data_IF_420558717369
#
_entry.id   IF_420558717369
#
_cell.length_a   1.000
_cell.length_b   1.000
_cell.length_c   1.000
_cell.angle_alpha   90.00
_cell.angle_beta   90.00
_cell.angle_gamma   90.00
#
_symmetry.space_group_name_H-M   'P 1'
#
loop_
_entity.id
_entity.type
_entity.pdbx_description
1 polymer ?
#
# COMPACT_ATOMS: atom_id res chain seq x y z
N UNK A 1 -47.19 -9.45 81.07
CA UNK A 1 -46.63 -7.73 80.69
C UNK A 1 -47.67 -7.63 80.30
N UNK A 2 -48.12 -6.24 80.48
CA UNK A 2 -49.35 -5.37 80.35
C UNK A 2 -48.71 -4.43 79.48
N UNK A 3 -49.19 -4.30 77.88
CA UNK A 3 -48.91 -4.07 76.55
C UNK A 3 -49.54 -2.61 76.80
N UNK A 4 -49.25 -1.68 76.71
CA UNK A 4 -49.95 -0.65 76.81
C UNK A 4 -50.32 -0.29 75.75
N UNK A 5 -52.06 0.60 75.63
CA UNK A 5 -52.73 0.58 74.30
C UNK A 5 -51.92 1.49 73.30
N UNK A 6 -51.15 2.60 73.76
CA UNK A 6 -50.50 3.50 72.92
C UNK A 6 -48.93 2.10 72.36
N UNK A 7 -48.49 1.22 72.79
CA UNK A 7 -47.20 0.58 72.05
C UNK A 7 -48.51 -0.61 71.37
N UNK A 8 -49.44 -1.04 71.31
CA UNK A 8 -50.43 -1.87 70.56
C UNK A 8 -51.36 -1.04 69.33
N UNK A 9 -52.01 0.26 69.55
CA UNK A 9 -51.75 0.87 68.49
C UNK A 9 -50.61 1.64 67.12
N UNK A 10 -49.61 1.56 67.82
CA UNK A 10 -48.48 1.68 67.13
C UNK A 10 -48.23 0.61 66.53
N UNK A 11 -48.24 -0.93 67.10
CA UNK A 11 -47.48 -1.87 66.38
C UNK A 11 -48.76 -2.19 65.13
N UNK A 12 -50.09 -1.88 65.30
CA UNK A 12 -50.93 -2.10 64.44
C UNK A 12 -50.99 -1.34 63.41
N UNK A 13 -50.71 0.14 63.37
CA UNK A 13 -50.12 0.91 62.07
C UNK A 13 -48.92 0.29 61.83
N UNK A 14 -48.03 0.46 62.52
CA UNK A 14 -46.65 -0.19 61.58
C UNK A 14 -46.94 -1.52 60.74
N UNK A 15 -47.80 -2.49 61.30
CA UNK A 15 -48.13 -3.68 60.58
C UNK A 15 -48.94 -3.27 59.17
N UNK A 16 -49.71 -2.12 59.34
CA UNK A 16 -50.75 -1.70 58.48
C UNK A 16 -49.43 -1.09 57.24
N UNK A 17 -49.25 -0.23 57.58
CA UNK A 17 -47.63 0.41 56.77
C UNK A 17 -46.35 -0.53 56.08
N UNK A 18 -46.18 -1.41 56.95
CA UNK A 18 -45.43 -2.73 56.16
C UNK A 18 -46.66 -4.09 55.34
N UNK A 19 -47.69 -3.67 55.25
CA UNK A 19 -48.33 -4.53 54.53
C UNK A 19 -48.94 -3.67 52.90
N UNK A 20 -48.77 -2.22 53.22
CA UNK A 20 -48.91 -1.51 52.07
C UNK A 20 -47.64 -1.68 51.54
N UNK A 21 -46.53 -1.36 52.00
CA UNK A 21 -45.36 -1.49 51.34
C UNK A 21 -45.24 -2.93 50.69
N UNK A 22 -45.75 -4.25 51.03
CA UNK A 22 -45.30 -5.53 50.55
C UNK A 22 -46.80 -5.27 49.13
N UNK A 23 -48.03 -4.90 49.24
CA UNK A 23 -48.67 -4.79 48.36
C UNK A 23 -47.76 -3.69 46.98
N UNK A 24 -47.40 -2.80 47.22
CA UNK A 24 -47.31 -2.03 46.18
C UNK A 24 -45.66 -2.68 45.61
N UNK A 25 -44.93 -3.45 46.56
CA UNK A 25 -43.77 -4.22 45.61
C UNK A 25 -44.42 -4.67 44.61
N UNK A 26 -44.98 -6.00 45.47
CA UNK A 26 -45.71 -7.18 44.91
C UNK A 26 -46.66 -5.97 43.47
N UNK A 27 -47.51 -5.09 43.42
CA UNK A 27 -48.05 -4.39 41.94
C UNK A 27 -46.76 -3.88 41.53
N UNK A 28 -45.55 -4.06 41.66
CA UNK A 28 -44.71 -3.24 40.87
C UNK A 28 -43.29 -4.52 40.22
N UNK A 29 -43.74 -5.45 40.78
CA UNK A 29 -42.94 -6.80 40.54
C UNK A 29 -43.99 -7.69 39.66
N UNK A 30 -45.33 -7.26 39.57
CA UNK A 30 -46.28 -7.88 38.60
C UNK A 30 -46.59 -6.93 36.84
N UNK A 31 -46.35 -5.48 37.44
CA UNK A 31 -46.15 -4.64 36.09
C UNK A 31 -44.58 -4.44 35.43
N UNK A 32 -43.85 -5.11 36.42
CA UNK A 32 -42.37 -5.19 35.92
C UNK A 32 -42.31 -6.18 35.01
N UNK A 33 -42.33 -7.02 35.79
CA UNK A 33 -42.43 -8.69 35.59
C UNK A 33 -41.02 -9.13 35.69
N UNK A 34 -39.96 -8.38 37.06
CA UNK A 34 -38.88 -8.75 37.70
C UNK A 34 -39.03 -8.73 38.94
N UNK A 35 -38.36 -10.06 38.99
CA UNK A 35 -38.09 -10.48 40.84
C UNK A 35 -37.00 -9.65 41.39
N UNK A 36 -36.00 -9.21 40.84
CA UNK A 36 -35.27 -8.27 41.36
C UNK A 36 -34.61 -6.84 40.74
N UNK A 37 -35.22 -5.47 41.36
CA UNK A 37 -35.44 -4.19 40.59
C UNK A 37 -34.09 -3.43 40.98
N UNK A 38 -33.79 -3.68 42.35
CA UNK A 38 -32.72 -3.08 42.80
C UNK A 38 -31.48 -3.65 43.29
N UNK A 39 -30.34 -3.33 43.53
CA UNK A 39 -29.31 -4.43 44.35
C UNK A 39 -29.91 -4.43 45.68
N UNK A 40 -30.68 -3.36 46.91
CA UNK A 40 -31.42 -3.82 48.04
C UNK A 40 -31.90 -5.26 47.62
N UNK A 41 -32.40 -5.69 46.83
CA UNK A 41 -33.49 -6.79 46.89
C UNK A 41 -33.04 -7.95 47.06
N UNK A 42 -32.00 -8.06 46.26
CA UNK A 42 -31.07 -9.34 46.34
C UNK A 42 -30.27 -9.09 45.48
N UNK A 43 -28.74 -8.68 46.62
CA UNK A 43 -27.14 -8.21 46.13
C UNK A 43 -26.75 -9.37 45.52
N UNK A 44 -26.93 -10.84 45.58
CA UNK A 44 -26.62 -11.97 45.13
C UNK A 44 -26.72 -11.98 43.91
N UNK A 45 -28.18 -11.72 43.92
CA UNK A 45 -28.83 -11.88 41.99
C UNK A 45 -28.88 -10.46 41.13
N UNK A 46 -28.47 -9.46 41.87
CA UNK A 46 -28.45 -8.02 41.65
C UNK A 46 -26.48 -7.82 40.30
N UNK A 47 -25.74 -8.68 41.50
CA UNK A 47 -24.40 -8.94 40.91
C UNK A 47 -24.14 -9.88 39.45
N UNK A 48 -25.51 -11.15 39.80
CA UNK A 48 -25.29 -11.99 38.03
C UNK A 48 -25.89 -11.18 37.36
N UNK A 49 -26.87 -10.16 37.85
CA UNK A 49 -27.99 -9.62 36.13
C UNK A 49 -26.39 -8.74 35.79
N UNK A 50 -25.94 -7.55 36.49
CA UNK A 50 -24.79 -6.76 36.15
C UNK A 50 -23.55 -7.42 34.94
N UNK A 51 -23.16 -9.17 35.71
CA UNK A 51 -22.17 -9.99 35.10
C UNK A 51 -22.89 -9.95 33.80
N UNK A 52 -24.63 -10.56 33.45
CA UNK A 52 -25.29 -10.92 32.78
C UNK A 52 -25.31 -9.86 31.09
N UNK A 53 -25.57 -8.62 32.39
CA UNK A 53 -25.63 -7.12 31.46
C UNK A 53 -24.49 -6.83 30.67
N UNK A 54 -23.40 -7.25 31.71
CA UNK A 54 -21.68 -6.60 31.00
C UNK A 54 -21.54 -7.90 29.48
N UNK A 55 -21.80 -8.83 29.50
CA UNK A 55 -21.74 -9.83 28.50
C UNK A 55 -22.55 -9.73 27.85
N UNK A 56 -23.88 -9.18 27.63
CA UNK A 56 -24.88 -8.70 26.39
C UNK A 56 -24.18 -7.38 26.25
N UNK A 57 -24.30 -6.55 26.63
CA UNK A 57 -23.29 -5.62 25.89
C UNK A 57 -22.22 -5.56 24.81
N UNK A 58 -21.14 -6.64 25.87
CA UNK A 58 -19.93 -7.01 25.01
C UNK A 58 -20.00 -7.48 23.46
N UNK A 59 -21.40 -8.85 23.46
CA UNK A 59 -22.03 -9.00 22.68
C UNK A 59 -22.66 -8.75 21.64
N UNK A 60 -23.37 -7.27 22.16
CA UNK A 60 -23.82 -6.60 20.67
C UNK A 60 -22.70 -5.24 20.38
N UNK A 61 -21.91 -5.29 21.01
CA UNK A 61 -20.74 -4.58 20.47
C UNK A 61 -20.04 -5.78 19.57
N UNK A 62 -19.26 -6.79 19.70
CA UNK A 62 -18.62 -7.87 18.55
C UNK A 62 -19.85 -7.82 17.72
N UNK A 63 -21.38 -8.26 17.84
CA UNK A 63 -21.83 -7.92 16.37
C UNK A 63 -22.05 -6.66 15.64
N UNK A 64 -21.64 -5.22 16.45
CA UNK A 64 -21.44 -4.32 15.66
C UNK A 64 -20.09 -3.99 14.63
N UNK A 65 -19.59 -4.81 15.47
CA UNK A 65 -18.05 -4.58 15.11
C UNK A 65 -17.49 -5.87 14.00
N UNK A 66 -18.38 -6.70 14.00
CA UNK A 66 -18.51 -8.08 13.18
C UNK A 66 -19.25 -7.46 11.72
N UNK A 67 -20.63 -6.92 11.60
CA UNK A 67 -21.15 -6.41 10.58
C UNK A 67 -20.28 -4.65 10.50
N UNK A 68 -19.39 -3.88 11.65
CA UNK A 68 -18.65 -3.34 10.14
C UNK A 68 -17.69 -3.49 9.55
N UNK A 69 -17.24 -5.08 10.37
CA UNK A 69 -15.88 -5.71 9.40
C UNK A 69 -16.62 -5.66 8.00
N UNK A 70 -17.51 -6.78 7.86
CA UNK A 70 -18.24 -7.53 6.73
C UNK A 70 -18.92 -6.02 5.57
N UNK A 71 -19.24 -5.30 6.00
CA UNK A 71 -19.54 -4.28 5.25
C UNK A 71 -18.26 -3.66 4.79
N UNK A 72 -17.24 -3.00 5.41
CA UNK A 72 -16.00 -2.92 4.90
C UNK A 72 -15.31 -3.99 4.09
N UNK A 73 -14.81 -4.85 4.39
CA UNK A 73 -14.44 -6.13 3.30
C UNK A 73 -15.16 -6.48 1.83
N UNK A 74 -16.54 -5.99 2.44
CA UNK A 74 -17.12 -6.49 0.93
C UNK A 74 -17.70 -5.03 0.11
N UNK A 75 -17.27 -3.85 0.53
CA UNK A 75 -16.66 -2.91 -0.39
C UNK A 75 -15.25 -2.84 -1.03
N UNK A 76 -14.50 -3.49 0.22
CA UNK A 76 -13.12 -3.42 -0.43
C UNK A 76 -13.03 -4.88 -1.52
N UNK A 77 -13.85 -6.07 -1.47
CA UNK A 77 -13.51 -7.25 -2.74
C UNK A 77 -13.96 -6.48 -3.34
N UNK A 78 -15.40 -5.56 -3.87
CA UNK A 78 -16.18 -4.98 -5.04
C UNK A 78 -14.70 -3.72 -5.61
N UNK A 79 -13.66 -3.13 -4.90
CA UNK A 79 -12.53 -2.26 -5.43
C UNK A 79 -11.73 -3.27 -5.84
N UNK A 80 -11.58 -4.13 -5.18
CA UNK A 80 -10.44 -5.51 -6.37
C UNK A 80 -11.19 -6.01 -7.34
N UNK A 81 -12.14 -6.25 -7.45
CA UNK A 81 -12.86 -7.17 -8.40
C UNK A 81 -13.23 -6.52 -9.94
N UNK A 82 -13.18 -4.89 -9.49
CA UNK A 82 -13.17 -3.66 -10.31
C UNK A 82 -11.61 -3.70 -10.63
N UNK A 83 -11.00 -3.31 -9.73
CA UNK A 83 -9.33 -3.39 -10.10
C UNK A 83 -9.03 -4.62 -11.40
N UNK A 84 -9.86 -6.20 -11.07
CA UNK A 84 -9.41 -6.84 -11.86
C UNK A 84 -9.58 -7.06 -13.13
N UNK A 85 -10.75 -6.42 -13.41
CA UNK A 85 -11.35 -6.08 -14.78
C UNK A 85 -10.74 -5.18 -15.55
N UNK A 86 -9.96 -4.23 -15.05
CA UNK A 86 -9.16 -2.84 -15.81
C UNK A 86 -7.85 -3.50 -15.72
N UNK A 87 -7.59 -4.50 -14.84
CA UNK A 87 -6.56 -5.08 -15.60
C UNK A 87 -6.14 -6.12 -16.40
N UNK A 88 -7.27 -6.86 -16.95
CA UNK A 88 -7.82 -7.56 -18.23
C UNK A 88 -8.02 -6.71 -18.51
N UNK A 89 -8.53 -5.60 -18.98
CA UNK A 89 -8.80 -4.62 -20.58
C UNK A 89 -7.39 -4.10 -20.29
N UNK A 90 -6.64 -4.11 -19.64
CA UNK A 90 -5.17 -2.97 -20.14
C UNK A 90 -4.18 -4.07 -20.58
N UNK A 91 -4.20 -5.46 -20.40
CA UNK A 91 -3.89 -6.45 -20.49
C UNK A 91 -4.27 -6.65 -22.23
N UNK A 92 -5.25 -6.79 -22.80
CA UNK A 92 -5.96 -6.76 -24.04
C UNK A 92 -5.79 -5.63 -24.69
N UNK A 93 -5.06 -4.38 -24.38
CA UNK A 93 -4.69 -3.64 -24.70
C UNK A 93 -3.02 -2.99 -25.19
N UNK A 94 -2.76 -3.89 -24.06
CA UNK A 94 -0.79 -4.08 -24.55
C UNK A 94 -0.97 -5.31 -25.32
N UNK A 95 -1.71 -6.48 -25.19
CA UNK A 95 -1.60 -6.88 -26.24
C UNK A 95 -1.72 -6.66 -27.58
N UNK A 96 -2.70 -5.89 -28.24
CA UNK A 96 -3.06 -5.05 -28.98
C UNK A 96 -1.83 -4.46 -29.26
N UNK A 97 -1.23 -2.94 -28.56
CA UNK A 97 -0.43 -2.33 -28.64
C UNK A 97 1.05 -3.49 -29.10
N UNK A 98 1.29 -4.39 -28.93
CA UNK A 98 2.55 -5.69 -29.03
C UNK A 98 2.20 -5.71 -30.56
N UNK A 99 1.14 -6.14 -31.20
CA UNK A 99 1.25 -6.04 -32.26
C UNK A 99 1.91 -5.11 -34.00
N UNK A 100 2.53 -6.23 -34.71
CA UNK A 100 3.49 -4.97 -35.04
C UNK A 100 2.53 -4.22 -36.36
N UNK A 101 1.35 -4.69 -36.56
CA UNK A 101 0.23 -4.29 -37.20
C UNK A 101 -0.07 -2.57 -36.89
N UNK A 102 -0.17 -2.83 -35.53
CA UNK A 102 -0.93 -1.77 -35.59
C UNK A 102 -0.29 -0.19 -35.31
N UNK A 103 -0.66 0.66 -36.33
CA UNK A 103 0.15 2.08 -36.70
C UNK A 103 0.40 3.37 -35.65
N UNK A 104 0.92 4.10 -35.91
CA UNK A 104 1.51 5.23 -34.94
C UNK A 104 0.05 5.87 -34.40
N UNK A 105 -0.87 6.21 -35.39
CA UNK A 105 -2.36 6.94 -34.83
C UNK A 105 -2.94 5.74 -33.96
N UNK A 106 -3.15 4.53 -34.21
CA UNK A 106 -3.71 3.34 -33.39
C UNK A 106 -3.25 3.33 -31.89
N UNK A 107 -1.58 3.60 -32.29
CA UNK A 107 -1.07 3.42 -30.64
C UNK A 107 -1.19 4.40 -29.95
N UNK A 108 -1.74 5.89 -30.20
CA UNK A 108 -1.97 7.09 -29.67
C UNK A 108 -3.13 6.61 -29.00
N UNK A 109 -4.32 6.16 -29.60
CA UNK A 109 -5.45 5.86 -29.11
C UNK A 109 -5.93 4.69 -28.11
N UNK A 110 -5.01 3.72 -28.28
CA UNK A 110 -4.90 2.91 -27.38
C UNK A 110 -3.75 3.27 -26.12
N UNK A 111 -2.97 4.45 -26.21
CA UNK A 111 -2.34 4.88 -25.08
C UNK A 111 -3.27 5.79 -24.32
N UNK A 112 -4.48 6.46 -24.90
CA UNK A 112 -5.49 7.59 -24.60
C UNK A 112 -6.36 6.71 -23.48
N UNK A 113 -6.57 5.35 -24.16
CA UNK A 113 -7.66 4.04 -23.32
C UNK A 113 -7.16 4.04 -22.29
N UNK A 114 -5.46 3.65 -22.31
CA UNK A 114 -4.83 3.34 -21.35
C UNK A 114 -4.59 3.89 -19.80
N UNK A 115 -4.39 5.30 -20.43
CA UNK A 115 -4.47 6.37 -18.82
C UNK A 115 -6.07 6.03 -18.98
N UNK A 116 -6.93 6.10 -19.17
CA UNK A 116 -7.69 6.33 -18.70
C UNK A 116 -8.03 5.21 -17.58
N UNK A 117 -7.83 4.13 -17.73
CA UNK A 117 -8.23 2.58 -17.54
C UNK A 117 -6.94 2.77 -15.85
N UNK A 118 -5.58 3.68 -16.22
CA UNK A 118 -4.71 3.71 -15.01
C UNK A 118 -5.75 5.16 -14.01
N UNK A 119 -6.33 5.58 -14.64
CA UNK A 119 -7.47 6.93 -13.14
C UNK A 119 -8.50 5.84 -12.80
N UNK A 120 -9.57 4.89 -13.33
CA UNK A 120 -10.03 4.13 -13.20
C UNK A 120 -9.57 3.16 -12.03
N UNK A 121 -8.66 2.79 -12.53
CA UNK A 121 -7.72 1.62 -11.30
C UNK A 121 -6.93 2.29 -9.77
N UNK A 122 -6.81 3.71 -10.10
CA UNK A 122 -6.33 4.83 -9.37
C UNK A 122 -7.97 5.09 -8.42
N UNK A 123 -9.01 5.26 -8.84
CA UNK A 123 -10.04 5.42 -8.34
C UNK A 123 -10.44 4.54 -7.50
N UNK A 124 -10.31 2.99 -7.71
CA UNK A 124 -10.49 1.82 -7.03
C UNK A 124 -9.92 1.79 -6.08
N UNK A 125 -8.51 2.19 -6.17
CA UNK A 125 -7.28 2.09 -4.69
C UNK A 125 -7.45 3.00 -3.55
N UNK A 126 -8.50 3.89 -4.62
CA UNK A 126 -8.90 4.97 -3.35
C UNK A 126 -10.55 5.18 -2.87
N UNK A 127 -11.04 3.97 -3.34
CA UNK A 127 -12.52 3.98 -3.05
C UNK A 127 -12.50 3.92 -1.68
N UNK A 128 -13.78 4.62 -0.38
CA UNK A 128 -14.29 5.06 0.41
C UNK A 128 -15.68 3.73 1.08
N UNK A 129 -15.18 3.56 2.36
CA UNK A 129 -16.78 2.79 3.05
C UNK A 129 -17.65 3.73 3.05
N UNK A 130 -18.01 4.51 2.39
CA UNK A 130 -18.89 5.49 2.54
C UNK A 130 -19.60 6.35 3.53
N UNK A 131 -18.56 6.09 5.00
CA UNK A 131 -18.66 6.87 5.79
C UNK A 131 -17.15 8.28 5.89
N UNK A 132 -16.61 8.24 5.10
CA UNK A 132 -15.57 9.12 4.60
C UNK A 132 -14.38 8.61 4.39
N UNK A 133 -14.09 7.42 4.91
CA UNK A 133 -12.75 6.18 5.56
C UNK A 133 -12.25 5.62 4.11
N UNK A 134 -11.04 6.35 3.17
CA UNK A 134 -10.06 5.44 2.60
C UNK A 134 -9.84 3.95 3.09
N UNK A 135 -10.47 3.24 2.12
CA UNK A 135 -10.01 1.15 2.28
C UNK A 135 -8.91 0.81 2.63
N UNK A 136 -7.91 1.09 1.32
CA UNK A 136 -7.10 0.80 1.22
C UNK A 136 -5.40 1.80 1.95
N UNK A 137 -6.20 2.81 3.03
CA UNK A 137 -4.86 3.92 3.37
C UNK A 137 -4.58 3.89 4.83
N UNK A 138 -4.49 1.83 5.51
CA UNK A 138 -3.95 1.35 6.27
C UNK A 138 -4.77 2.32 7.61
N UNK A 139 -4.17 2.88 8.67
CA UNK A 139 -4.75 3.10 9.93
C UNK A 139 -4.77 4.63 9.36
N UNK A 140 -4.32 5.73 7.91
CA UNK A 140 -4.50 6.61 8.00
C UNK A 140 -5.49 6.92 7.21
N UNK A 141 -6.92 6.51 7.56
CA UNK A 141 -8.19 6.59 7.40
C UNK A 141 -8.59 7.55 6.35
N UNK A 142 -8.77 8.88 6.61
CA UNK A 142 -8.87 10.40 5.51
C UNK A 142 -7.62 10.92 4.93
N UNK A 143 -6.66 10.31 4.95
CA UNK A 143 -5.85 10.24 3.38
C UNK A 143 -5.68 9.39 2.53
N UNK A 144 -5.96 10.00 1.16
CA UNK A 144 -6.21 9.67 -0.07
C UNK A 144 -4.90 8.42 -0.09
N UNK A 145 -5.08 7.83 -0.29
CA UNK A 145 -3.65 6.17 -0.77
C UNK A 145 -3.16 6.40 -1.57
N UNK A 146 -3.44 6.60 -2.93
CA UNK A 146 -2.99 6.82 -4.10
C UNK A 146 -2.82 7.83 -4.78
N UNK A 147 -1.89 8.88 -5.06
CA UNK A 147 -1.63 10.28 -5.60
C UNK A 147 -0.71 10.05 -6.55
N UNK A 148 -1.22 10.78 -7.64
CA UNK A 148 -0.60 11.09 -8.94
C UNK A 148 0.61 11.93 -8.50
N UNK A 149 1.68 12.19 -8.91
CA UNK A 149 2.37 12.85 -8.92
C UNK A 149 3.47 12.80 -10.03
N UNK A 150 4.36 14.01 -10.60
CA UNK A 150 5.21 13.97 -11.63
C UNK A 150 6.30 12.84 -12.05
N UNK A 151 6.35 12.36 -11.20
CA UNK A 151 7.41 10.96 -11.33
C UNK A 151 6.42 9.44 -11.10
N UNK A 152 5.32 9.49 -11.01
CA UNK A 152 4.37 8.60 -11.09
C UNK A 152 2.82 8.35 -9.76
N UNK A 153 2.75 7.39 -9.73
CA UNK A 153 1.71 7.26 -8.78
C UNK A 153 2.67 7.03 -7.02
N UNK A 154 2.57 7.51 -6.39
CA UNK A 154 2.66 7.67 -4.70
C UNK A 154 1.89 7.02 -3.75
N UNK A 155 2.24 5.93 -2.91
CA UNK A 155 1.34 6.09 -2.26
C UNK A 155 1.65 6.48 -0.79
N UNK A 156 0.27 7.25 -0.18
CA UNK A 156 0.37 8.37 1.33
C UNK A 156 0.08 7.78 2.28
N UNK A 157 -0.49 6.50 2.36
CA UNK A 157 -0.94 5.97 3.39
C UNK A 157 0.05 5.36 4.20
N UNK A 158 -0.33 4.36 5.33
CA UNK A 158 0.70 3.71 6.21
C UNK A 158 0.54 2.36 6.05
N UNK A 159 1.64 1.03 6.29
CA UNK A 159 1.36 -0.29 6.02
C UNK A 159 0.39 -1.13 7.35
N UNK A 160 0.11 -0.44 8.34
CA UNK A 160 -0.92 -0.33 9.57
C UNK A 160 -2.42 -1.32 9.10
N UNK A 161 -2.07 -3.08 9.18
CA UNK A 161 -3.36 -3.76 9.11
C UNK A 161 -4.26 -3.12 10.56
N UNK A 162 -5.46 -2.22 9.91
CA UNK A 162 -6.25 -2.38 11.69
C UNK A 162 -7.27 -3.67 12.20
N UNK A 163 -7.26 -4.30 13.37
CA UNK A 163 -7.45 -5.38 13.86
C UNK A 163 -9.30 -4.77 14.67
N UNK A 164 -10.43 -5.38 14.18
CA UNK A 164 -11.66 -5.34 14.94
C UNK A 164 -11.76 -6.45 15.77
N UNK A 165 -11.86 -6.39 17.28
CA UNK A 165 -12.53 -7.78 17.96
C UNK A 165 -13.60 -7.55 17.62
N UNK A 166 -14.19 -9.15 17.18
CA UNK A 166 -15.32 -9.65 16.86
C UNK A 166 -15.89 -10.58 17.79
N UNK A 167 -15.03 -11.00 18.62
CA UNK A 167 -15.29 -12.17 20.17
C UNK A 167 -14.45 -11.42 21.21
N UNK A 168 -14.66 -12.32 22.08
CA UNK A 168 -13.76 -11.88 23.39
C UNK A 168 -12.28 -12.48 22.99
N UNK A 169 -12.24 -13.26 22.41
CA UNK A 169 -10.70 -13.57 21.65
C UNK A 169 -10.27 -13.62 20.41
N UNK A 170 -11.25 -13.33 19.58
CA UNK A 170 -10.90 -13.02 17.96
C UNK A 170 -11.05 -11.76 17.59
N UNK A 171 -9.78 -11.12 17.26
CA UNK A 171 -10.19 -10.04 15.96
C UNK A 171 -9.50 -10.44 14.52
N UNK A 172 -10.28 -9.15 13.78
CA UNK A 172 -10.07 -9.94 12.15
C UNK A 172 -9.51 -8.24 11.86
N UNK A 173 -8.59 -8.31 10.49
CA UNK A 173 -8.32 -7.48 9.58
C UNK A 173 -9.33 -6.74 9.21
N UNK A 174 -9.94 -5.65 9.20
CA UNK A 174 -10.59 -4.59 8.22
C UNK A 174 -10.73 -4.22 7.11
N UNK A 175 -9.43 -4.32 6.74
CA UNK A 175 -8.40 -4.14 5.17
C UNK A 175 -7.48 -4.68 4.81
N UNK A 176 -7.08 -4.58 3.95
CA UNK A 176 -5.04 -4.56 3.44
C UNK A 176 -4.92 -3.69 3.08
N UNK A 177 -3.49 -3.04 3.43
CA UNK A 177 -3.05 -1.94 2.73
C UNK A 177 -2.79 -1.69 1.38
N UNK A 178 -3.49 -0.41 0.93
CA UNK A 178 -2.78 -0.49 -0.87
C UNK A 178 -1.04 -0.58 -0.77
N UNK A 179 -0.74 -0.45 0.01
CA UNK A 179 1.03 -0.89 -0.28
C UNK A 179 0.98 -2.09 -0.56
N UNK A 180 0.78 -3.06 -0.07
CA UNK A 180 0.59 -4.47 -0.35
C UNK A 180 -0.47 -4.62 -1.70
N UNK A 181 -1.28 -4.28 -1.80
CA UNK A 181 -2.08 -4.50 -2.89
C UNK A 181 -1.65 -3.96 -4.31
N UNK A 182 -1.34 -3.00 -4.33
CA UNK A 182 -1.01 -2.04 -5.73
C UNK A 182 0.73 -1.76 -5.81
N UNK A 183 1.06 -1.33 -5.20
CA UNK A 183 2.17 -0.93 -4.83
C UNK A 183 3.81 -1.85 -4.92
N UNK A 184 3.24 -2.88 -3.95
CA UNK A 184 4.18 -4.20 -3.93
C UNK A 184 4.16 -5.60 -5.33
N UNK A 185 3.80 -5.15 -5.80
CA UNK A 185 3.78 -5.65 -7.62
C UNK A 185 5.33 -5.80 -7.93
N UNK A 186 5.96 -7.25 -7.79
CA UNK A 186 7.06 -7.41 -8.41
C UNK A 186 7.20 -7.28 -10.15
N UNK A 187 8.45 -6.54 -10.82
CA UNK A 187 8.78 -6.19 -12.13
C UNK A 187 8.94 -7.57 -12.75
N UNK A 188 9.15 -7.36 -14.05
CA UNK A 188 9.39 -8.34 -15.42
C UNK A 188 8.56 -9.63 -14.93
N UNK A 189 9.32 -10.87 -14.87
CA UNK A 189 8.87 -12.17 -14.64
C UNK A 189 8.66 -12.26 -13.09
N UNK A 190 8.80 -11.79 -12.26
CA UNK A 190 8.92 -11.81 -10.87
C UNK A 190 9.94 -11.79 -10.47
N UNK A 191 11.34 -12.29 -10.79
CA UNK A 191 12.85 -12.53 -10.33
C UNK A 191 13.78 -11.31 -10.71
N UNK A 192 13.79 -11.31 -12.37
CA UNK A 192 14.58 -9.92 -13.05
C UNK A 192 14.05 -9.58 -14.07
N UNK A 193 14.34 -8.04 -14.31
CA UNK A 193 13.61 -7.54 -15.24
C UNK A 193 15.10 -7.54 -16.40
N UNK A 194 14.39 -7.54 -17.62
CA UNK A 194 15.10 -7.33 -18.65
C UNK A 194 14.48 -6.22 -19.40
N UNK A 195 15.42 -5.12 -19.45
CA UNK A 195 15.40 -3.71 -19.69
C UNK A 195 16.59 -3.50 -21.05
N UNK A 196 15.94 -3.00 -22.38
CA UNK A 196 16.64 -2.40 -23.58
C UNK A 196 17.25 -0.77 -23.25
N UNK A 197 18.27 -1.01 -23.26
CA UNK A 197 19.34 0.50 -22.98
C UNK A 197 19.03 1.43 -24.05
N UNK A 198 18.38 2.83 -23.42
CA UNK A 198 18.33 3.76 -24.35
C UNK A 198 19.90 3.94 -25.51
N UNK A 199 19.61 4.12 -26.56
CA UNK A 199 20.41 4.56 -27.94
C UNK A 199 20.67 3.54 -28.59
N UNK A 200 20.33 2.05 -28.42
CA UNK A 200 20.08 1.17 -29.22
C UNK A 200 19.75 1.78 -30.58
N UNK A 201 20.58 0.87 -31.89
CA UNK A 201 20.06 1.24 -33.21
C UNK A 201 19.53 0.23 -33.95
N UNK A 202 19.60 -1.07 -33.52
CA UNK A 202 19.21 -2.23 -34.27
C UNK A 202 18.11 -2.66 -33.68
N UNK A 203 17.06 -3.19 -34.49
CA UNK A 203 15.46 -3.66 -34.59
C UNK A 203 15.51 -4.74 -33.70
N UNK A 204 15.33 -4.52 -32.60
CA UNK A 204 15.19 -5.71 -31.66
C UNK A 204 14.29 -5.31 -30.56
N UNK A 205 13.99 -6.66 -30.02
CA UNK A 205 12.85 -6.84 -29.23
C UNK A 205 13.01 -7.71 -28.18
N UNK A 206 13.16 -7.90 -27.04
CA UNK A 206 13.43 -8.83 -25.43
C UNK A 206 11.87 -9.05 -25.07
N UNK A 207 12.08 -10.85 -25.46
CA UNK A 207 11.31 -11.42 -24.37
C UNK A 207 11.38 -11.74 -23.01
N UNK A 208 10.34 -11.69 -22.12
CA UNK A 208 10.54 -11.66 -21.08
C UNK A 208 11.10 -13.67 -20.65
N UNK A 209 12.14 -12.90 -20.06
CA UNK A 209 12.71 -14.67 -19.94
C UNK A 209 12.71 -15.38 -18.79
N UNK A 210 12.80 -17.16 -18.08
CA UNK A 210 12.68 -17.33 -16.95
C UNK A 210 13.97 -18.18 -16.50
N UNK A 211 14.16 -18.18 -15.38
CA UNK A 211 15.22 -18.85 -14.05
C UNK A 211 14.52 -20.58 -14.64
N UNK A 212 15.92 -20.84 -15.00
CA UNK A 212 15.97 -22.17 -15.36
C UNK A 212 16.03 -23.23 -13.74
N UNK A 213 17.12 -22.53 -13.04
CA UNK A 213 17.36 -23.44 -12.01
C UNK A 213 17.49 -22.38 -10.82
N UNK A 214 16.04 -22.10 -9.72
CA UNK A 214 16.17 -21.16 -8.41
C UNK A 214 17.58 -21.59 -7.50
N UNK A 215 17.95 -22.65 -7.65
CA UNK A 215 19.29 -23.15 -6.54
C UNK A 215 20.51 -22.70 -7.08
N UNK A 216 20.61 -22.41 -8.20
CA UNK A 216 21.82 -22.05 -8.86
C UNK A 216 22.02 -20.99 -9.48
N UNK A 217 20.85 -20.08 -8.70
CA UNK A 217 20.92 -18.76 -8.94
C UNK A 217 21.60 -17.67 -8.62
N UNK A 218 22.54 -16.85 -8.99
CA UNK A 218 23.25 -15.20 -9.01
C UNK A 218 22.45 -14.30 -8.89
N UNK A 219 22.23 -13.60 -7.57
CA UNK A 219 22.03 -12.40 -7.34
C UNK A 219 23.16 -11.36 -8.61
N UNK A 220 22.61 -10.82 -9.53
CA UNK A 220 23.33 -9.83 -9.98
C UNK A 220 22.79 -9.04 -11.48
N UNK A 221 23.42 -7.97 -11.29
CA UNK A 221 23.00 -7.10 -12.95
C UNK A 221 23.72 -7.19 -13.74
N UNK A 222 23.08 -8.37 -14.81
CA UNK A 222 24.36 -8.72 -16.11
C UNK A 222 24.11 -7.28 -17.21
N UNK A 223 24.54 -7.33 -18.29
CA UNK A 223 24.34 -6.93 -19.23
C UNK A 223 25.23 -7.70 -20.74
N UNK A 224 23.81 -8.03 -21.22
CA UNK A 224 23.98 -8.61 -22.69
C UNK A 224 24.64 -7.23 -23.53
N UNK A 225 25.99 -7.60 -24.55
CA UNK A 225 26.38 -6.63 -25.27
C UNK A 225 26.48 -7.47 -27.19
N UNK A 226 25.76 -7.14 -27.81
CA UNK A 226 25.93 -7.45 -28.92
C UNK A 226 27.47 -6.94 -29.60
N UNK A 227 28.59 -7.95 -29.74
CA UNK A 227 29.75 -6.92 -30.20
C UNK A 227 29.85 -7.09 -32.03
N UNK A 228 29.27 -8.04 -32.50
CA UNK A 228 28.92 -8.21 -33.94
C UNK A 228 27.37 -9.07 -34.51
N UNK A 229 27.30 -8.51 -35.92
CA UNK A 229 26.40 -9.56 -36.31
C UNK A 229 26.36 -11.05 -36.01
N UNK A 230 25.51 -11.74 -34.81
CA UNK A 230 25.14 -13.02 -34.87
C UNK A 230 26.47 -13.57 -33.52
N UNK A 231 26.80 -12.37 -33.02
CA UNK A 231 27.44 -12.83 -31.70
C UNK A 231 27.15 -11.88 -30.35
N UNK A 232 27.07 -12.61 -29.06
CA UNK A 232 26.90 -11.64 -27.61
C UNK A 232 27.95 -12.33 -26.64
N UNK A 233 27.59 -10.99 -25.96
CA UNK A 233 28.72 -11.15 -24.70
C UNK A 233 28.00 -10.69 -23.35
N UNK A 234 27.80 -11.81 -22.37
CA UNK A 234 27.18 -11.39 -21.20
C UNK A 234 28.27 -10.73 -20.15
N UNK A 235 27.62 -9.63 -19.93
CA UNK A 235 29.21 -8.98 -18.81
C UNK A 235 28.34 -9.01 -17.44
N UNK A 236 28.95 -9.31 -16.36
CA UNK A 236 28.49 -8.76 -15.27
C UNK A 236 28.31 -7.15 -14.77
N UNK A 237 28.03 -7.12 -13.07
CA UNK A 237 28.30 -5.95 -12.65
C UNK A 237 29.78 -5.38 -12.87
N UNK A 238 30.65 -6.13 -12.07
CA UNK A 238 32.05 -5.85 -12.19
C UNK A 238 32.54 -5.84 -13.33
N UNK A 239 32.19 -5.94 -14.68
CA UNK A 239 32.54 -5.55 -15.98
C UNK A 239 33.00 -7.13 -16.38
N UNK A 240 33.43 -7.85 -15.52
CA UNK A 240 34.01 -9.63 -16.01
C UNK A 240 32.80 -10.10 -17.48
N UNK A 241 33.47 -10.79 -18.39
CA UNK A 241 32.25 -11.53 -19.50
C UNK A 241 32.06 -12.90 -18.68
N UNK A 242 30.98 -13.13 -18.39
CA UNK A 242 30.40 -14.49 -17.89
C UNK A 242 30.20 -15.46 -19.04
N UNK A 243 29.67 -15.05 -19.94
CA UNK A 243 29.38 -16.26 -21.23
C UNK A 243 29.86 -15.37 -22.24
N UNK A 244 29.63 -16.01 -23.51
CA UNK A 244 29.80 -15.33 -24.60
C UNK A 244 29.63 -16.35 -25.94
N UNK A 245 28.95 -16.00 -26.93
CA UNK A 245 27.76 -16.88 -27.38
C UNK A 245 27.48 -16.30 -28.86
N UNK A 246 26.98 -17.43 -29.91
CA UNK A 246 26.43 -17.18 -31.46
C UNK A 246 25.10 -16.62 -31.27
N UNK A 247 24.40 -15.25 -31.61
CA UNK A 247 23.44 -14.65 -31.73
C UNK A 247 22.56 -15.39 -32.45
N UNK A 248 21.66 -16.12 -32.51
CA UNK A 248 20.46 -16.35 -33.61
C UNK A 248 18.92 -15.49 -32.84
N UNK A 249 18.32 -15.13 -33.80
CA UNK A 249 17.48 -14.57 -33.67
C UNK A 249 16.26 -15.48 -33.19
N UNK A 250 15.32 -15.15 -31.85
CA UNK A 250 14.46 -15.75 -30.94
C UNK A 250 15.34 -17.09 -30.38
N UNK A 251 16.21 -17.56 -30.61
CA UNK A 251 16.86 -18.24 -29.75
C UNK A 251 17.18 -17.93 -28.26
N UNK A 252 16.93 -18.85 -27.38
CA UNK A 252 17.22 -18.64 -25.66
C UNK A 252 18.98 -18.36 -25.54
N UNK A 253 19.16 -17.02 -25.05
CA UNK A 253 20.15 -16.43 -24.54
C UNK A 253 20.41 -17.57 -22.94
N UNK A 254 21.23 -18.53 -23.00
CA UNK A 254 21.83 -18.81 -21.50
C UNK A 254 22.54 -18.67 -21.00
N UNK A 255 22.75 -18.32 -19.67
CA UNK A 255 23.52 -17.57 -18.79
C UNK A 255 23.30 -17.91 -17.08
N UNK A 256 24.27 -17.81 -16.60
CA UNK A 256 23.94 -17.98 -15.57
C UNK A 256 22.28 -18.34 -14.68
N UNK A 257 22.29 -19.22 -15.12
CA UNK A 257 20.77 -20.26 -15.25
C UNK A 257 19.50 -19.41 -14.93
N UNK A 258 19.65 -18.57 -16.39
CA UNK A 258 18.98 -17.95 -16.89
C UNK A 258 18.74 -17.89 -18.16
N UNK A 259 17.66 -17.88 -18.90
CA UNK A 259 17.03 -17.72 -20.52
C UNK A 259 16.69 -16.52 -20.64
N UNK A 260 17.39 -15.73 -21.43
CA UNK A 260 16.74 -14.86 -22.09
C UNK A 260 16.37 -15.11 -24.02
N UNK A 261 15.29 -14.33 -24.69
CA UNK A 261 15.23 -14.62 -25.70
C UNK A 261 15.08 -13.14 -26.49
N UNK A 262 15.85 -12.95 -27.31
CA UNK A 262 15.66 -11.72 -28.35
C UNK A 262 15.93 -11.87 -29.62
N UNK A 263 14.27 -11.20 -30.05
CA UNK A 263 13.71 -11.39 -31.27
C UNK A 263 14.33 -10.01 -32.39
N UNK A 264 15.15 -10.18 -33.85
CA UNK A 264 15.34 -9.05 -34.35
C UNK A 264 16.64 -9.20 -34.69
N UNK A 265 16.87 -8.10 -35.68
CA UNK A 265 18.57 -7.89 -35.86
C UNK A 265 19.23 -6.83 -34.97
N UNK A 266 20.08 -6.99 -33.43
CA UNK A 266 20.94 -6.27 -33.15
C UNK A 266 21.81 -5.23 -34.13
N UNK A 267 22.12 -4.04 -33.56
CA UNK A 267 23.43 -3.56 -34.24
C UNK A 267 24.68 -3.45 -33.53
N UNK A 268 25.74 -3.73 -33.86
CA UNK A 268 26.60 -3.87 -32.96
C UNK A 268 27.09 -2.61 -32.27
N UNK A 269 26.98 -3.25 -31.01
CA UNK A 269 26.89 -2.27 -29.60
C UNK A 269 25.83 -1.99 -29.04
N UNK A 270 24.63 -2.59 -29.42
CA UNK A 270 23.33 -2.41 -29.06
C UNK A 270 23.57 -3.34 -27.23
N UNK A 271 22.81 -2.87 -26.53
CA UNK A 271 23.23 -3.09 -25.24
C UNK A 271 21.44 -3.44 -24.31
N UNK A 272 21.61 -4.72 -23.81
CA UNK A 272 20.86 -5.36 -23.14
C UNK A 272 21.13 -5.56 -21.56
N UNK A 273 20.42 -4.88 -20.69
CA UNK A 273 20.10 -4.76 -19.01
C UNK A 273 19.18 -5.91 -18.90
N UNK A 274 19.94 -6.83 -18.21
CA UNK A 274 19.08 -8.12 -17.06
C UNK A 274 19.85 -7.89 -15.62
N UNK A 275 18.66 -7.18 -14.67
CA UNK A 275 18.83 -6.83 -13.46
C UNK A 275 18.19 -7.70 -12.54
N UNK A 276 19.21 -8.11 -11.60
CA UNK A 276 18.40 -8.42 -9.54
C UNK A 276 17.89 -7.19 -9.51
N UNK A 277 16.91 -7.06 -8.84
CA UNK A 277 16.03 -6.19 -8.18
C UNK A 277 16.80 -4.91 -7.24
N UNK A 278 17.18 -3.85 -8.16
CA UNK A 278 17.48 -2.88 -7.23
C UNK A 278 16.31 -1.90 -6.93
N UNK A 279 15.63 -2.09 -5.76
CA UNK A 279 15.04 -1.19 -4.61
C UNK A 279 13.33 -1.54 -5.08
N UNK A 280 12.88 -1.43 -3.85
CA UNK A 280 11.33 -1.17 -3.51
C UNK A 280 11.04 -0.03 -2.98
N UNK A 281 11.13 0.87 -4.52
CA UNK A 281 11.01 1.97 -4.41
C UNK A 281 9.40 1.93 -5.69
N UNK A 282 8.03 2.71 -5.12
CA UNK A 282 6.74 2.54 -5.87
C UNK A 282 6.71 3.03 -7.25
N UNK A 283 7.67 3.60 -7.82
CA UNK A 283 7.76 5.06 -9.06
C UNK A 283 7.79 3.94 -10.25
N UNK A 284 6.60 3.95 -10.66
CA UNK A 284 6.78 3.83 -12.32
C UNK A 284 6.80 2.27 -12.91
N UNK A 285 5.11 1.92 -13.46
CA UNK A 285 4.65 1.31 -14.20
C UNK A 285 4.02 1.90 -15.35
N UNK A 286 3.45 2.96 -15.22
CA UNK A 286 2.70 3.68 -16.09
C UNK A 286 3.58 4.10 -16.49
N UNK A 287 4.85 4.81 -16.57
CA UNK A 287 5.69 5.65 -16.77
C UNK A 287 6.88 5.69 -17.87
N UNK A 288 6.83 3.92 -17.97
CA UNK A 288 7.42 3.24 -18.81
C UNK A 288 6.77 2.50 -19.95
N UNK A 289 5.10 2.58 -19.71
CA UNK A 289 4.21 2.09 -20.86
C UNK A 289 4.43 3.79 -21.84
N UNK A 290 4.62 4.85 -21.34
CA UNK A 290 4.75 6.07 -22.23
C UNK A 290 5.65 6.48 -22.87
N UNK A 291 6.83 5.76 -22.40
CA UNK A 291 8.60 5.43 -23.15
C UNK A 291 8.27 4.73 -24.39
N UNK A 292 6.89 3.61 -24.58
CA UNK A 292 6.87 2.92 -24.96
C UNK A 292 6.37 3.04 -26.48
N UNK A 293 5.48 4.00 -26.51
CA UNK A 293 4.39 4.71 -26.98
C UNK A 293 4.68 5.70 -27.95
N UNK A 294 5.92 6.56 -27.99
CA UNK A 294 6.65 7.35 -29.11
C UNK A 294 6.27 8.65 -28.85
N UNK A 295 6.78 9.41 -28.18
CA UNK A 295 6.37 10.37 -27.64
C UNK A 295 7.94 11.37 -27.74
N UNK A 296 8.66 12.30 -28.72
CA UNK A 296 9.68 13.36 -28.53
C UNK A 296 9.73 13.55 -26.98
N UNK A 297 10.77 13.36 -26.68
CA UNK A 297 10.89 14.29 -25.51
C UNK A 297 11.38 15.99 -25.75
N UNK A 298 10.54 16.72 -24.45
CA UNK A 298 11.17 18.21 -25.09
C UNK A 298 11.43 18.36 -23.65
N UNK A 299 13.09 18.51 -23.67
CA UNK A 299 13.98 18.71 -22.50
C UNK A 299 13.60 20.00 -22.01
N UNK A 300 13.52 19.66 -20.52
CA UNK A 300 13.13 20.98 -19.43
C UNK A 300 14.37 20.41 -18.45
N UNK A 301 15.35 21.36 -18.31
CA UNK A 301 16.58 21.10 -17.34
C UNK A 301 16.20 21.09 -16.06
N UNK A 302 16.98 20.52 -15.09
CA UNK A 302 16.65 20.60 -13.63
C UNK A 302 16.67 19.18 -12.80
N UNK A 303 18.09 19.09 -12.92
CA UNK A 303 18.76 17.91 -11.89
C UNK A 303 18.73 18.60 -10.40
N UNK A 304 17.66 18.42 -10.02
CA UNK A 304 17.70 18.41 -8.24
C UNK A 304 18.14 16.94 -8.04
N UNK A 305 18.64 17.43 -7.15
CA UNK A 305 19.97 16.14 -5.97
C UNK A 305 18.50 15.31 -5.44
N UNK A 306 18.74 14.39 -5.15
CA UNK A 306 17.90 13.58 -4.53
C UNK A 306 18.91 12.65 -3.87
N UNK A 307 19.03 13.15 -2.12
CA UNK A 307 19.85 12.20 -1.17
C UNK A 307 19.03 11.26 -0.88
N UNK A 308 20.34 9.92 -1.38
CA UNK A 308 19.38 8.62 -0.58
C UNK A 308 20.20 8.32 0.48
N UNK A 309 19.56 8.13 1.63
CA UNK A 309 19.56 7.49 3.11
C UNK A 309 19.13 6.27 2.58
N UNK A 310 20.39 5.28 2.72
CA UNK A 310 20.27 3.58 2.49
C UNK A 310 20.10 3.17 4.30
N UNK A 311 19.02 2.27 4.71
CA UNK A 311 19.16 1.68 6.26
C UNK A 311 19.93 0.80 6.39
N UNK A 312 21.43 0.86 6.40
CA UNK A 312 21.88 -0.52 6.64
C UNK A 312 21.59 -1.40 8.11
N UNK A 313 21.85 -2.46 8.31
CA UNK A 313 21.66 -3.11 9.49
C UNK A 313 23.01 -2.86 10.47
N UNK A 314 23.05 -1.47 11.22
CA UNK A 314 23.98 -1.84 12.28
C UNK A 314 24.06 -0.10 12.66
N UNK A 315 24.14 0.02 14.27
CA UNK A 315 23.51 1.42 14.79
C UNK A 315 24.18 2.81 13.99
N UNK A 316 23.04 3.45 15.01
CA UNK A 316 23.66 5.35 14.37
C UNK A 316 24.55 5.85 15.07
N UNK A 317 25.39 6.03 13.98
CA UNK A 317 26.33 7.42 14.57
C UNK A 317 26.34 8.78 13.62
N UNK A 318 25.22 9.65 14.11
CA UNK A 318 25.48 10.38 13.00
C UNK A 318 26.47 11.57 13.13
N UNK A 319 27.24 11.56 12.26
CA UNK A 319 28.04 13.22 12.03
C UNK A 319 27.52 13.50 10.68
N UNK A 320 26.52 15.00 10.90
CA UNK A 320 26.68 16.04 10.05
C UNK A 320 28.12 16.40 9.82
N UNK A 321 28.90 16.67 8.65
CA UNK A 321 30.02 17.55 8.35
C UNK A 321 29.82 18.18 7.15
N UNK A 322 29.82 19.58 7.37
CA UNK A 322 29.48 20.70 6.68
C UNK A 322 30.50 21.17 5.61
N UNK A 323 30.86 20.58 4.60
CA UNK A 323 31.85 20.56 3.37
C UNK A 323 31.35 22.18 2.32
N UNK A 324 32.15 23.20 2.54
CA UNK A 324 32.66 24.27 2.09
C UNK A 324 32.22 24.40 0.52
N UNK A 325 31.41 25.23 -0.08
CA UNK A 325 31.64 25.42 -0.99
C UNK A 325 32.64 26.64 -1.78
N UNK A 326 33.91 26.21 -2.11
CA UNK A 326 34.84 27.05 -2.58
C UNK A 326 34.48 27.97 -4.13
N UNK A 327 34.13 29.13 -3.74
CA UNK A 327 33.28 30.09 -4.59
C UNK A 327 35.24 30.68 -5.60
N UNK A 328 35.33 30.83 -6.81
CA UNK A 328 36.03 31.37 -7.49
C UNK A 328 36.15 32.97 -6.99
N UNK A 329 37.38 33.58 -6.78
CA UNK A 329 37.09 34.97 -6.65
C UNK A 329 37.22 35.53 -8.53
N UNK A 330 36.44 36.98 -8.24
CA UNK A 330 37.12 37.85 -9.02
C UNK A 330 35.21 39.11 -9.17
N UNK A 331 35.43 40.29 -8.47
CA UNK A 331 36.46 41.41 -8.30
C UNK A 331 35.79 42.65 -8.11
N UNK A 332 35.01 43.23 -7.24
CA UNK A 332 34.56 44.08 -7.04
C UNK A 332 33.70 45.29 -6.28
N UNK A 333 35.07 45.67 -5.61
CA UNK A 333 34.64 47.07 -4.58
C UNK A 333 33.45 47.41 -4.71
N UNK A 334 33.00 48.01 -3.13
CA UNK A 334 32.13 49.04 -2.82
C UNK A 334 31.36 49.07 -1.66
N UNK A 335 32.27 49.78 -0.53
CA UNK A 335 30.90 50.34 0.64
C UNK A 335 30.61 50.08 1.42
N UNK A 336 31.52 50.19 2.55
CA UNK A 336 31.18 50.25 3.97
C UNK A 336 29.60 51.28 3.77
N UNK A 337 28.94 51.01 4.42
CA UNK A 337 28.04 51.65 5.78
C UNK A 337 27.51 50.78 7.01
N UNK A 338 27.62 51.95 7.84
CA UNK A 338 27.35 51.52 9.45
C UNK A 338 25.89 51.71 9.93
N UNK A 339 25.14 51.17 10.41
CA UNK A 339 24.28 51.45 11.45
C UNK A 339 23.37 50.72 11.39
N UNK A 340 22.74 50.10 13.37
CA UNK A 340 23.04 50.76 14.21
C UNK A 340 21.85 50.06 15.36
N UNK A 341 22.46 49.50 16.35
CA UNK A 341 21.14 49.52 17.55
C UNK A 341 19.69 49.02 17.29
N UNK A 342 19.86 48.23 18.48
CA UNK A 342 18.23 47.88 19.46
C UNK A 342 17.24 47.28 19.28
N UNK A 343 17.14 46.13 20.10
CA UNK A 343 15.87 46.25 21.02
C UNK A 343 14.94 45.28 20.85
N UNK A 344 14.82 43.94 21.21
CA UNK A 344 13.38 42.91 22.03
C UNK A 344 12.61 44.18 21.87
N UNK A 345 11.13 43.31 21.48
CA UNK A 345 9.54 43.09 22.27
C UNK A 345 9.38 41.83 21.46
#
# INVERSE_FOLDING_TARGET
MRISTLGWNRSTLDAMLDQQARLSRAQADVATGLRVRTPADDPIAATRIAGLERALSASEQFARNANYVDSRLANAEQALADSGNVLQRVRELLVQAGNATVGPDERRMITAELRARIDELMAAGNRTDGSGEYLFAGSATQTRPLVRDAAGVRYSGDSTVRQVQISDTQSLADSQTGLEVFMSVPRGNGTFLTSVVAGNTGGGSIQVGAVVDPSAWVEDTYRIRFTAPGSFDVIDSASNTVSTGSYTSGNAIEFSWRTCQHRGAPATGDEVRSGYRQSRQPVCHARLLGRHTGEPHRNGAGEGAVCYGSRQRSGWVGRCNRSSVAGAGQGGRALVSSGGDRKRA
#
